data_IF_896996280666
#
_entry.id   IF_896996280666
#
_cell.length_a   1.000
_cell.length_b   1.000
_cell.length_c   1.000
_cell.angle_alpha   90.00
_cell.angle_beta   90.00
_cell.angle_gamma   90.00
#
_symmetry.space_group_name_H-M   'P 1'
#
loop_
_entity.id
_entity.type
_entity.pdbx_description
1 polymer ?
#
# COMPACT_ATOMS: atom_id res chain seq x y z
N UNK A 1 -25.79 -4.48 24.89
CA UNK A 1 -24.08 -5.04 25.96
C UNK A 1 -22.74 -4.59 25.85
N UNK A 2 -22.07 -4.33 24.57
CA UNK A 2 -21.18 -3.94 24.68
C UNK A 2 -20.86 -2.65 25.19
N UNK A 3 -21.95 -1.75 24.22
CA UNK A 3 -22.09 -0.37 24.99
C UNK A 3 -22.47 -0.16 26.54
N UNK A 4 -23.14 -1.03 26.74
CA UNK A 4 -23.03 -0.47 28.55
C UNK A 4 -22.22 -0.79 29.44
N UNK A 5 -21.85 -1.96 29.06
CA UNK A 5 -20.12 -2.59 29.26
C UNK A 5 -19.27 -1.46 29.78
N UNK A 6 -18.67 -1.04 28.23
CA UNK A 6 -18.11 0.17 27.94
C UNK A 6 -18.37 1.57 28.93
N UNK A 7 -19.93 2.18 29.05
CA UNK A 7 -20.52 2.82 30.11
C UNK A 7 -20.07 3.26 31.27
N UNK A 8 -20.58 1.49 31.56
CA UNK A 8 -20.14 1.31 33.06
C UNK A 8 -19.08 1.35 33.92
N UNK A 9 -18.08 0.63 32.91
CA UNK A 9 -16.67 1.05 33.12
C UNK A 9 -16.25 2.56 32.96
N UNK A 10 -16.73 3.52 32.35
CA UNK A 10 -16.54 4.48 32.08
C UNK A 10 -16.87 5.95 33.53
N UNK A 11 -17.94 5.37 34.12
CA UNK A 11 -18.67 6.40 35.00
C UNK A 11 -17.94 5.39 35.98
N UNK A 12 -17.26 4.66 36.41
CA UNK A 12 -15.85 4.56 37.65
C UNK A 12 -15.02 5.12 37.29
N UNK A 13 -14.36 4.82 35.89
CA UNK A 13 -12.96 5.95 35.74
C UNK A 13 -12.93 7.49 35.51
N UNK A 14 -14.69 7.75 35.14
CA UNK A 14 -14.10 9.16 34.63
C UNK A 14 -13.29 9.86 34.29
N UNK A 15 -13.19 9.30 33.16
CA UNK A 15 -11.80 10.66 31.62
C UNK A 15 -12.00 11.57 32.41
N UNK A 16 -11.18 12.46 31.84
CA UNK A 16 -10.75 14.33 31.73
C UNK A 16 -9.96 14.00 30.39
N UNK A 17 -9.66 15.71 30.00
CA UNK A 17 -8.78 15.74 29.36
C UNK A 17 -7.52 15.22 29.30
N UNK A 18 -7.10 15.79 30.46
CA UNK A 18 -5.59 15.06 30.79
C UNK A 18 -5.44 13.67 31.43
N UNK A 19 -6.77 12.86 31.06
CA UNK A 19 -6.36 11.65 31.16
C UNK A 19 -7.61 10.53 30.76
N UNK A 20 -7.38 10.38 29.41
CA UNK A 20 -8.29 9.92 28.47
C UNK A 20 -8.61 8.58 28.76
N UNK A 21 -9.20 8.17 28.62
CA UNK A 21 -9.92 6.30 28.13
C UNK A 21 -9.42 5.93 27.07
N UNK A 22 -9.09 4.85 26.90
CA UNK A 22 -9.64 4.18 25.28
C UNK A 22 -10.17 2.83 25.56
N UNK A 23 -11.12 2.80 24.33
CA UNK A 23 -12.26 1.66 24.50
C UNK A 23 -11.52 1.32 23.14
N UNK A 24 -11.12 0.32 23.24
CA UNK A 24 -10.58 -0.33 21.98
C UNK A 24 -11.30 -1.61 21.49
N UNK A 25 -11.68 -1.52 20.22
CA UNK A 25 -13.15 -2.08 19.54
C UNK A 25 -12.38 -3.12 18.32
N UNK A 26 -12.46 -4.33 18.99
CA UNK A 26 -11.49 -5.46 18.18
C UNK A 26 -12.59 -6.03 17.07
N UNK A 27 -12.02 -5.87 15.54
CA UNK A 27 -12.53 -7.10 14.95
C UNK A 27 -11.80 -8.43 14.95
N UNK A 28 -12.35 -9.08 15.97
CA UNK A 28 -10.89 -10.08 16.37
C UNK A 28 -11.06 -11.60 15.09
N UNK A 29 -12.20 -11.81 14.40
CA UNK A 29 -12.73 -12.31 13.71
C UNK A 29 -13.25 -11.80 12.65
N UNK A 30 -13.39 -11.37 11.15
CA UNK A 30 -14.03 -10.63 10.62
C UNK A 30 -15.37 -11.17 9.80
N UNK A 31 -16.06 -11.34 11.30
CA UNK A 31 -17.57 -11.77 10.74
C UNK A 31 -18.36 -11.13 9.86
N UNK A 32 -18.04 -9.60 9.18
CA UNK A 32 -18.95 -8.45 8.50
C UNK A 32 -18.54 -8.41 7.45
N UNK A 33 -19.03 -7.22 6.62
CA UNK A 33 -18.38 -6.28 5.82
C UNK A 33 -17.76 -5.24 6.22
N UNK A 34 -16.95 -4.70 5.63
CA UNK A 34 -16.40 -3.60 6.20
C UNK A 34 -17.24 -2.47 6.79
N UNK A 35 -18.53 -1.76 5.82
CA UNK A 35 -19.58 -0.83 6.26
C UNK A 35 -20.45 -1.37 7.47
N UNK A 36 -20.58 -2.88 7.65
CA UNK A 36 -21.29 -3.22 9.02
C UNK A 36 -20.42 -2.55 10.27
N UNK A 37 -18.95 -2.84 10.09
CA UNK A 37 -17.85 -2.72 11.27
C UNK A 37 -18.06 -1.65 11.51
N UNK A 38 -18.00 -0.41 10.51
CA UNK A 38 -18.17 0.61 10.09
C UNK A 38 -19.58 1.76 10.71
N UNK A 39 -20.28 0.86 10.61
CA UNK A 39 -21.47 1.30 11.35
C UNK A 39 -21.66 1.12 12.86
N UNK A 40 -21.12 -0.12 13.57
CA UNK A 40 -21.05 -0.46 14.73
C UNK A 40 -19.78 0.81 15.33
N UNK A 41 -18.95 0.98 14.72
CA UNK A 41 -17.83 1.97 15.37
C UNK A 41 -18.77 3.71 15.18
N UNK A 42 -19.35 3.72 14.50
CA UNK A 42 -20.72 4.79 14.45
C UNK A 42 -21.42 5.12 15.43
N UNK A 43 -21.80 3.82 15.87
CA UNK A 43 -22.97 3.52 16.84
C UNK A 43 -22.61 3.52 18.41
N UNK A 44 -21.23 2.91 18.50
CA UNK A 44 -19.98 3.34 19.50
C UNK A 44 -19.45 4.90 19.75
N UNK A 45 -19.01 5.62 19.20
CA UNK A 45 -18.71 6.63 18.58
C UNK A 45 -19.87 7.83 19.68
N UNK A 46 -21.33 7.03 18.56
CA UNK A 46 -22.48 8.36 19.08
C UNK A 46 -22.94 8.21 20.62
N UNK A 47 -22.59 6.99 21.21
CA UNK A 47 -23.46 6.63 22.55
C UNK A 47 -22.25 6.39 23.33
N UNK A 48 -20.97 6.42 23.04
CA UNK A 48 -20.26 6.49 24.49
C UNK A 48 -20.34 7.62 25.40
N UNK A 49 -20.46 7.42 26.83
CA UNK A 49 -20.93 8.25 27.89
C UNK A 49 -18.85 8.86 27.55
N UNK A 50 -18.86 9.91 27.94
CA UNK A 50 -17.39 11.31 27.88
C UNK A 50 -16.87 11.03 26.31
N UNK A 51 -17.67 11.12 25.46
CA UNK A 51 -16.87 10.75 24.51
C UNK A 51 -15.34 11.65 23.82
N UNK A 52 -15.49 12.91 24.23
CA UNK A 52 -14.27 13.91 23.87
C UNK A 52 -13.22 12.94 24.75
N UNK A 53 -13.28 12.67 25.69
CA UNK A 53 -12.28 12.00 26.80
C UNK A 53 -12.26 11.01 26.54
N UNK A 54 -12.65 9.93 25.79
CA UNK A 54 -12.67 9.04 25.26
C UNK A 54 -11.80 8.61 24.07
N UNK A 55 -10.79 7.77 23.98
CA UNK A 55 -10.07 7.53 22.52
C UNK A 55 -10.37 6.23 22.02
N UNK A 56 -11.64 6.23 20.76
CA UNK A 56 -12.37 4.93 20.44
C UNK A 56 -11.15 4.30 19.38
N UNK A 57 -10.88 3.36 19.79
CA UNK A 57 -9.60 2.53 19.03
C UNK A 57 -10.38 1.60 18.33
N UNK A 58 -9.59 1.25 17.23
CA UNK A 58 -9.92 -0.16 16.18
C UNK A 58 -9.24 -1.15 16.07
N UNK A 59 -8.88 -2.49 16.25
CA UNK A 59 -8.09 -3.72 16.42
C UNK A 59 -8.48 -4.59 15.38
N UNK A 60 -8.94 -3.72 13.34
CA UNK A 60 -9.16 -5.06 12.84
C UNK A 60 -7.94 -6.45 12.52
N UNK A 61 -8.51 -7.38 12.24
CA UNK A 61 -8.16 -8.43 11.88
C UNK A 61 -8.26 -8.76 10.48
N UNK A 62 -7.41 -9.54 9.76
CA UNK A 62 -7.89 -9.95 7.84
C UNK A 62 -8.28 -11.21 7.78
N UNK A 63 -9.55 -11.92 8.40
CA UNK A 63 -9.37 -13.36 7.94
C UNK A 63 -10.39 -13.23 6.88
N UNK A 64 -10.92 -12.23 6.36
CA UNK A 64 -11.72 -11.48 4.93
C UNK A 64 -11.12 -11.07 3.83
N UNK A 65 -9.86 -10.82 4.14
CA UNK A 65 -8.38 -9.75 3.06
C UNK A 65 -8.98 -8.36 3.05
N UNK A 66 -10.04 -8.32 4.63
CA UNK A 66 -10.72 -6.67 4.24
C UNK A 66 -10.22 -5.74 5.53
N UNK A 67 -8.93 -6.47 6.04
CA UNK A 67 -8.50 -5.34 7.59
C UNK A 67 -8.33 -4.26 7.16
N UNK A 68 -7.64 -4.25 6.20
CA UNK A 68 -7.14 -2.16 5.89
C UNK A 68 -8.66 -1.50 5.52
N UNK A 69 -9.41 -2.26 4.85
CA UNK A 69 -10.92 -1.21 4.38
C UNK A 69 -12.03 -1.24 5.68
N UNK A 70 -11.69 -1.99 6.64
CA UNK A 70 -12.44 -2.41 7.88
C UNK A 70 -11.60 -0.93 8.61
N UNK A 71 -10.32 -0.90 8.08
CA UNK A 71 -9.44 0.47 9.71
C UNK A 71 -9.69 1.65 9.19
N UNK A 72 -10.33 1.92 7.92
CA UNK A 72 -10.37 3.25 6.46
C UNK A 72 -11.69 3.49 7.14
N UNK A 73 -12.83 2.21 6.68
CA UNK A 73 -14.15 2.99 7.13
C UNK A 73 -14.56 2.99 8.73
N UNK A 74 -14.09 2.42 9.48
CA UNK A 74 -13.65 2.85 10.75
C UNK A 74 -13.38 4.00 10.74
N UNK A 75 -12.26 4.75 11.17
CA UNK A 75 -12.16 6.30 10.83
C UNK A 75 -12.86 7.01 10.87
N UNK A 76 -13.62 6.69 9.15
CA UNK A 76 -14.73 7.46 8.67
C UNK A 76 -15.60 7.85 9.63
N UNK A 77 -16.11 6.65 10.27
CA UNK A 77 -16.92 6.60 11.35
C UNK A 77 -16.74 7.02 12.56
N UNK A 78 -15.95 7.52 13.07
CA UNK A 78 -15.15 8.39 14.38
C UNK A 78 -14.57 7.44 15.22
N UNK A 79 -13.86 7.06 14.65
CA UNK A 79 -12.64 5.81 15.39
C UNK A 79 -11.21 6.87 15.42
N UNK A 80 -10.71 7.32 16.45
CA UNK A 80 -9.68 8.13 16.60
C UNK A 80 -8.17 7.18 16.40
N UNK A 81 -8.03 5.74 16.62
CA UNK A 81 -7.18 5.57 16.37
C UNK A 81 -7.08 4.09 16.11
N UNK A 82 -6.51 3.81 14.95
CA UNK A 82 -6.07 2.44 14.47
C UNK A 82 -4.90 1.44 15.47
N UNK A 83 -4.99 0.44 15.69
CA UNK A 83 -4.13 -0.60 15.87
C UNK A 83 -3.78 -1.19 14.71
N UNK A 84 -2.57 -2.03 14.37
CA UNK A 84 -2.50 -2.91 13.31
C UNK A 84 -0.84 -3.35 13.68
N UNK A 85 -0.58 -3.92 12.63
CA UNK A 85 1.20 -4.60 12.69
C UNK A 85 1.61 -3.94 11.31
N UNK A 86 3.08 -4.26 11.05
CA UNK A 86 3.82 -4.09 10.18
C UNK A 86 3.54 -5.18 9.18
N UNK A 87 3.05 -4.65 8.15
CA UNK A 87 2.58 -6.03 6.91
C UNK A 87 1.51 -7.00 7.02
N UNK A 88 0.54 -6.42 7.94
CA UNK A 88 -0.30 -6.90 8.34
C UNK A 88 0.21 -8.06 9.17
N UNK A 89 1.01 -8.38 9.85
CA UNK A 89 1.47 -9.58 10.54
C UNK A 89 0.58 -10.07 11.70
N UNK A 90 0.48 -11.29 11.98
CA UNK A 90 -0.37 -11.50 13.00
C UNK A 90 -1.25 -12.93 13.05
N UNK A 91 -2.37 -13.28 13.82
CA UNK A 91 -2.39 -14.94 13.84
C UNK A 91 -3.31 -14.85 12.53
N UNK A 92 -3.58 -16.18 12.20
CA UNK A 92 -4.41 -16.50 11.07
C UNK A 92 -3.88 -16.00 9.72
N UNK A 93 -4.43 -14.79 9.30
CA UNK A 93 -4.25 -13.87 8.14
C UNK A 93 -3.70 -12.60 8.70
N UNK A 94 -3.44 -12.66 9.68
CA UNK A 94 -3.03 -11.41 9.92
C UNK A 94 -3.80 -10.51 10.52
N UNK A 95 -3.45 -9.31 11.27
CA UNK A 95 -3.98 -7.89 11.72
C UNK A 95 -4.02 -7.07 10.39
N UNK A 96 -4.94 -5.73 10.38
CA UNK A 96 -5.05 -4.96 9.43
C UNK A 96 -3.30 -3.90 9.44
N UNK A 97 -3.03 -4.07 7.92
CA UNK A 97 -1.70 -3.38 7.76
C UNK A 97 -1.32 -1.98 7.96
N UNK A 98 -0.72 -1.11 8.84
CA UNK A 98 -0.71 -0.23 9.58
C UNK A 98 0.16 0.72 8.32
N UNK A 99 1.11 -0.04 7.60
CA UNK A 99 2.16 0.80 6.16
C UNK A 99 0.91 0.96 5.03
N UNK A 100 -0.17 0.23 4.35
CA UNK A 100 -0.64 0.27 3.99
C UNK A 100 -2.03 1.31 4.14
N UNK A 101 -2.30 1.28 5.37
CA UNK A 101 -3.44 1.93 5.76
C UNK A 101 -2.54 3.50 5.76
N UNK A 102 -1.36 3.54 6.59
CA UNK A 102 -0.54 4.88 6.75
C UNK A 102 -0.18 5.42 5.20
N UNK A 103 0.10 4.93 4.82
CA UNK A 103 0.86 4.94 2.83
C UNK A 103 -1.12 5.09 1.68
N UNK A 104 -2.22 5.03 2.44
CA UNK A 104 -3.55 4.91 1.53
C UNK A 104 -3.70 6.60 1.55
N UNK A 105 -3.61 6.85 3.44
CA UNK A 105 -3.70 8.64 3.64
C UNK A 105 -2.91 9.54 3.46
N UNK A 106 -1.53 8.83 3.18
CA UNK A 106 -0.71 9.83 2.46
C UNK A 106 -0.99 10.16 0.95
N UNK A 107 -1.27 9.39 0.34
CA UNK A 107 -1.86 9.19 -1.14
C UNK A 107 -3.21 9.89 -1.05
N UNK A 108 -4.41 9.94 -0.54
CA UNK A 108 -5.41 10.78 -0.28
C UNK A 108 -5.05 12.66 0.59
N UNK A 109 -3.49 12.60 0.47
CA UNK A 109 -3.07 14.01 1.22
C UNK A 109 -3.52 13.98 2.74
N UNK A 110 -3.98 13.05 3.48
CA UNK A 110 -3.78 12.84 5.01
C UNK A 110 -2.40 12.48 5.47
N UNK A 111 -1.94 13.77 6.19
CA UNK A 111 -0.75 12.90 7.05
C UNK A 111 -0.45 12.29 8.01
N UNK A 112 -0.53 10.65 8.28
CA UNK A 112 -0.87 9.59 8.93
C UNK A 112 0.44 10.01 10.31
N UNK A 113 1.30 11.13 10.31
CA UNK A 113 2.06 11.10 11.04
C UNK A 113 3.60 9.80 10.84
N UNK A 114 3.38 9.56 9.88
CA UNK A 114 4.38 7.67 10.15
C UNK A 114 5.17 8.34 8.70
N UNK A 115 6.51 8.23 8.91
CA UNK A 115 7.47 7.65 7.84
C UNK A 115 8.04 6.67 7.01
N UNK A 116 7.44 6.49 6.01
CA UNK A 116 7.83 5.23 5.17
C UNK A 116 8.67 5.89 3.94
N UNK A 117 9.20 6.84 4.22
CA UNK A 117 10.40 7.20 3.09
C UNK A 117 11.24 6.34 2.97
N UNK A 118 11.48 5.44 3.32
CA UNK A 118 12.54 4.16 3.60
C UNK A 118 12.25 2.67 3.37
N UNK A 119 11.10 2.69 2.66
CA UNK A 119 10.74 1.45 2.57
C UNK A 119 11.08 0.17 2.69
N UNK A 120 12.62 0.64 1.36
CA UNK A 120 13.32 -0.96 1.71
C UNK A 120 14.02 -1.31 2.93
N UNK A 121 14.43 -0.56 3.63
CA UNK A 121 14.81 -0.33 5.02
C UNK A 121 13.58 -1.03 6.02
N UNK A 122 12.69 -0.95 5.89
CA UNK A 122 11.73 -0.85 6.71
C UNK A 122 11.02 -2.85 6.42
N UNK A 123 11.57 -3.10 5.47
CA UNK A 123 11.10 -4.29 4.46
C UNK A 123 12.41 -5.18 5.29
N UNK A 124 13.55 -5.04 4.99
CA UNK A 124 14.62 -5.33 5.44
C UNK A 124 14.81 -5.21 6.79
N UNK A 125 14.23 -4.44 7.43
CA UNK A 125 14.28 -4.73 9.21
C UNK A 125 13.23 -5.99 9.41
N UNK A 126 11.78 -5.98 9.14
CA UNK A 126 10.97 -6.86 9.27
C UNK A 126 11.13 -8.14 8.54
N UNK A 127 12.04 -8.57 7.51
CA UNK A 127 11.65 -9.74 7.37
C UNK A 127 13.48 -10.32 8.13
N UNK A 128 14.46 -9.34 8.75
CA UNK A 128 15.42 -10.28 9.58
C UNK A 128 14.76 -10.31 10.92
N UNK A 129 13.69 -8.94 11.51
CA UNK A 129 13.72 -9.51 12.97
C UNK A 129 12.58 -10.32 12.93
N UNK A 130 11.63 -10.75 12.41
CA UNK A 130 10.41 -11.73 12.33
C UNK A 130 10.79 -13.09 11.43
N UNK A 131 11.53 -13.28 10.71
CA UNK A 131 12.44 -13.91 9.77
C UNK A 131 11.07 -14.51 8.42
N UNK A 132 9.64 -13.53 8.30
CA UNK A 132 8.76 -13.81 7.13
C UNK A 132 9.49 -12.65 6.32
N UNK A 133 9.04 -13.03 5.42
CA UNK A 133 9.02 -12.24 4.07
C UNK A 133 7.84 -11.51 3.53
N UNK A 134 8.35 -10.39 3.10
CA UNK A 134 6.89 -9.25 3.20
C UNK A 134 7.00 -9.77 1.48
N UNK A 135 5.11 -10.11 1.41
CA UNK A 135 5.15 -10.75 -0.09
C UNK A 135 5.30 -9.66 -1.41
N UNK A 136 5.77 -10.31 -2.37
CA UNK A 136 6.46 -9.72 -3.54
C UNK A 136 5.34 -8.46 -4.20
N UNK A 137 4.00 -8.44 -3.79
CA UNK A 137 2.99 -7.76 -4.54
C UNK A 137 2.26 -7.57 -3.03
N UNK A 138 2.98 -7.24 -2.28
CA UNK A 138 2.38 -6.37 -0.64
C UNK A 138 2.04 -5.28 -1.51
N UNK A 139 1.07 -4.11 -0.99
CA UNK A 139 0.97 -2.84 -1.40
C UNK A 139 2.30 -2.18 -0.94
N UNK A 140 2.70 -0.85 -1.96
CA UNK A 140 3.57 -0.01 -1.28
C UNK A 140 5.00 -0.58 -1.03
N UNK A 141 5.05 -1.79 -0.84
CA UNK A 141 6.24 -2.69 -0.38
C UNK A 141 7.17 -3.81 -0.80
N UNK A 142 6.35 -4.67 -1.72
CA UNK A 142 6.30 -5.81 -2.19
C UNK A 142 7.35 -4.94 -3.67
N UNK A 143 7.99 -5.82 -3.85
CA UNK A 143 9.50 -6.40 -5.36
C UNK A 143 8.28 -5.80 -6.64
N UNK A 144 7.02 -6.28 -6.82
CA UNK A 144 6.65 -6.26 -7.71
C UNK A 144 5.03 -4.71 -7.78
N UNK A 145 5.49 -4.01 -6.65
CA UNK A 145 4.20 -3.37 -6.66
C UNK A 145 4.69 -1.87 -8.00
N UNK A 146 5.80 -1.67 -8.65
CA UNK A 146 6.05 -0.94 -9.54
C UNK A 146 5.40 -1.64 -10.27
N UNK A 147 6.16 -2.95 -10.82
CA UNK A 147 6.08 -3.70 -12.16
C UNK A 147 5.21 -3.16 -13.20
N UNK A 148 5.22 -3.45 -14.16
CA UNK A 148 4.27 -3.64 -14.99
C UNK A 148 4.76 -4.57 -16.23
N UNK A 149 3.96 -5.31 -16.87
CA UNK A 149 4.60 -6.83 -17.51
C UNK A 149 4.02 -6.36 -18.85
N UNK A 150 2.61 -5.90 -19.18
CA UNK A 150 2.20 -4.94 -20.63
C UNK A 150 3.22 -4.04 -21.30
N UNK A 151 3.37 -4.74 -22.65
CA UNK A 151 4.53 -3.78 -23.39
C UNK A 151 3.71 -2.75 -23.56
N UNK A 152 1.92 -2.24 -23.80
CA UNK A 152 1.15 -1.12 -23.75
C UNK A 152 1.19 -0.19 -22.37
N UNK A 153 0.98 -0.72 -20.51
CA UNK A 153 1.36 -0.59 -19.55
C UNK A 153 2.69 0.40 -20.19
N UNK A 154 3.75 -0.47 -20.02
CA UNK A 154 5.24 0.42 -20.09
C UNK A 154 5.51 1.29 -20.84
N UNK A 155 5.19 1.15 -22.30
CA UNK A 155 4.87 2.49 -23.04
C UNK A 155 4.57 3.69 -22.43
N UNK A 156 3.56 3.18 -22.01
CA UNK A 156 2.18 4.40 -21.20
C UNK A 156 2.85 5.30 -19.54
N UNK A 157 3.83 4.38 -19.18
CA UNK A 157 4.57 4.79 -18.01
C UNK A 157 5.49 5.56 -18.62
N UNK A 158 7.14 5.23 -18.91
CA UNK A 158 8.07 5.30 -20.21
C UNK A 158 7.23 6.52 -20.88
N UNK A 159 6.10 7.12 -21.45
CA UNK A 159 5.84 8.29 -21.98
C UNK A 159 4.84 9.55 -20.80
N UNK A 160 4.57 8.71 -19.62
CA UNK A 160 3.74 9.80 -18.22
C UNK A 160 5.20 10.28 -17.96
N UNK A 161 6.43 9.56 -17.51
CA UNK A 161 7.60 10.04 -16.70
C UNK A 161 8.24 10.55 -17.40
N UNK A 162 8.43 10.95 -19.16
CA UNK A 162 8.69 11.43 -19.77
C UNK A 162 8.19 13.67 -20.06
N UNK A 163 7.02 13.13 -20.38
CA UNK A 163 5.62 14.03 -20.00
C UNK A 163 6.02 14.81 -19.18
N UNK A 164 6.41 14.39 -17.24
CA UNK A 164 6.23 15.10 -16.33
C UNK A 164 7.38 15.89 -16.00
N UNK A 165 8.88 15.07 -16.82
CA UNK A 165 9.64 15.25 -16.53
C UNK A 165 10.58 17.56 -17.65
N UNK A 166 9.16 17.38 -19.06
CA UNK A 166 9.37 17.86 -19.91
C UNK A 166 8.56 19.33 -19.38
N UNK A 167 7.43 18.99 -18.42
CA UNK A 167 6.23 19.81 -18.02
C UNK A 167 6.41 20.66 -16.56
N UNK A 168 8.12 19.43 -15.82
CA UNK A 168 7.93 20.22 -14.94
C UNK A 168 6.47 20.01 -13.53
N UNK A 169 5.88 18.38 -13.67
CA UNK A 169 4.87 18.28 -13.47
C UNK A 169 4.93 18.21 -11.61
N UNK A 170 4.22 19.33 -10.86
CA UNK A 170 4.20 18.91 -9.74
C UNK A 170 3.56 17.93 -8.51
N UNK A 171 2.43 17.58 -9.25
CA UNK A 171 1.60 16.23 -8.95
C UNK A 171 1.86 15.12 -9.54
N UNK A 172 1.58 14.10 -9.03
CA UNK A 172 1.72 12.59 -9.23
C UNK A 172 1.00 12.21 -10.61
N UNK A 173 1.40 12.13 -12.20
CA UNK A 173 0.11 11.82 -13.22
C UNK A 173 0.95 10.78 -13.38
N UNK A 174 1.59 9.63 -13.38
CA UNK A 174 2.47 8.76 -14.22
C UNK A 174 1.20 7.88 -14.01
N UNK A 175 0.62 7.41 -15.54
CA UNK A 175 -0.41 6.15 -15.72
C UNK A 175 0.24 5.23 -14.84
N UNK A 176 -0.46 4.05 -14.87
CA UNK A 176 -0.28 2.58 -14.04
C UNK A 176 0.09 2.10 -12.96
N UNK A 177 0.96 4.02 -12.56
CA UNK A 177 1.27 3.86 -10.75
C UNK A 177 0.68 4.70 -10.06
N UNK A 178 0.58 4.09 -8.53
CA UNK A 178 -0.43 5.30 -8.03
C UNK A 178 0.15 6.28 -7.26
N UNK A 179 1.52 5.68 -7.05
CA UNK A 179 2.31 6.91 -6.36
C UNK A 179 3.64 7.03 -6.87
N UNK A 180 4.55 7.96 -6.36
CA UNK A 180 5.48 8.53 -6.89
C UNK A 180 6.71 7.13 -6.43
N UNK A 181 7.34 6.30 -6.80
CA UNK A 181 8.00 5.45 -6.13
C UNK A 181 9.51 5.93 -5.23
N UNK A 182 10.09 7.26 -5.67
CA UNK A 182 10.79 7.91 -4.92
C UNK A 182 9.87 8.53 -3.14
N UNK A 183 8.67 8.39 -3.05
CA UNK A 183 7.95 8.50 -1.54
C UNK A 183 8.38 7.45 -0.58
N UNK A 184 8.44 6.09 -1.23
CA UNK A 184 9.00 5.19 -0.85
C UNK A 184 10.22 4.62 -0.57
N UNK A 185 11.21 5.70 -0.96
CA UNK A 185 12.66 5.35 -0.87
C UNK A 185 13.43 4.57 -2.37
N UNK A 186 12.41 3.99 -3.19
CA UNK A 186 12.49 3.44 -4.37
C UNK A 186 12.76 4.11 -5.58
N UNK A 187 13.86 3.79 -6.66
CA UNK A 187 14.50 5.01 -7.60
C UNK A 187 13.21 4.01 -8.96
N UNK A 188 12.89 5.18 -9.77
CA UNK A 188 12.39 4.46 -11.36
C UNK A 188 13.38 3.73 -12.17
N UNK A 189 13.92 2.80 -11.68
CA UNK A 189 15.09 2.19 -12.75
C UNK A 189 13.66 0.95 -13.30
N UNK A 190 15.54 0.31 -14.67
CA UNK A 190 14.32 -0.53 -15.47
C UNK A 190 14.09 -1.43 -14.85
N UNK A 191 14.30 -2.07 -13.89
CA UNK A 191 13.87 -2.79 -12.99
C UNK A 191 12.55 -2.90 -12.84
N UNK A 192 11.46 -1.89 -12.68
CA UNK A 192 9.82 -1.71 -12.61
C UNK A 192 9.53 -2.46 -13.94
N UNK A 193 10.30 -2.08 -15.08
CA UNK A 193 9.59 -2.78 -16.24
C UNK A 193 10.49 -4.33 -16.53
N UNK A 194 9.86 -4.61 -16.41
CA UNK A 194 10.58 -6.51 -16.45
C UNK A 194 10.31 -7.14 -17.85
N UNK A 195 10.96 -7.44 -18.75
CA UNK A 195 11.04 -8.11 -19.81
C UNK A 195 10.73 -9.62 -19.46
N UNK A 196 9.81 -9.58 -20.49
CA UNK A 196 9.32 -11.10 -20.39
C UNK A 196 8.32 -10.99 -22.03
N UNK A 197 8.04 -12.46 -22.36
CA UNK A 197 7.12 -12.75 -23.59
C UNK A 197 5.98 -11.58 -23.91
N UNK A 198 5.30 -10.97 -23.14
CA UNK A 198 4.46 -10.00 -23.02
C UNK A 198 4.96 -8.56 -23.77
N UNK A 199 6.31 -8.74 -23.31
CA UNK A 199 6.88 -6.94 -23.01
C UNK A 199 6.46 -6.24 -24.71
N UNK A 200 6.48 -5.78 -25.28
CA UNK A 200 6.03 -4.78 -25.97
C UNK A 200 7.36 -4.08 -26.60
N UNK A 201 7.76 -3.15 -28.12
CA UNK A 201 9.00 -2.70 -28.39
C UNK A 201 9.03 -1.44 -27.52
N UNK A 202 8.30 -0.83 -26.69
CA UNK A 202 8.28 0.28 -25.92
C UNK A 202 9.22 -0.11 -24.80
N UNK A 203 8.69 -1.44 -23.89
CA UNK A 203 9.49 -1.58 -22.72
C UNK A 203 10.88 -1.61 -22.68
N UNK A 204 11.19 -2.58 -24.30
CA UNK A 204 12.43 -3.00 -24.35
C UNK A 204 13.37 -1.51 -24.62
N UNK A 205 12.69 -0.88 -25.55
CA UNK A 205 13.93 0.13 -26.06
C UNK A 205 13.55 1.03 -24.55
N UNK A 206 12.74 1.16 -23.59
CA UNK A 206 12.96 2.01 -22.16
C UNK A 206 14.11 1.66 -21.15
N UNK A 207 14.48 0.31 -21.39
CA UNK A 207 15.21 -0.53 -20.61
C UNK A 207 16.35 -0.12 -21.06
N UNK A 208 16.33 -0.38 -22.76
CA UNK A 208 17.98 -0.52 -23.15
C UNK A 208 18.48 1.43 -23.26
N UNK A 209 17.52 2.36 -23.26
CA UNK A 209 17.94 3.86 -22.61
C UNK A 209 18.00 3.77 -21.41
N UNK A 210 18.11 3.48 -20.54
CA UNK A 210 17.82 3.68 -19.10
C UNK A 210 18.82 2.87 -18.85
N UNK A 211 18.88 1.94 -18.98
CA UNK A 211 20.58 1.06 -18.57
C UNK A 211 21.54 0.91 -19.59
N UNK A 212 21.86 1.40 -20.44
CA UNK A 212 22.41 1.16 -21.43
C UNK A 212 23.01 3.19 -22.09
N UNK A 213 21.87 3.59 -21.90
CA UNK A 213 21.83 5.08 -22.40
C UNK A 213 21.67 4.71 -24.02
N UNK A 214 21.15 3.77 -24.42
CA UNK A 214 21.14 3.07 -26.18
C UNK A 214 19.70 3.44 -26.52
N UNK A 215 19.54 5.04 -27.01
CA UNK A 215 18.21 5.51 -27.82
C UNK A 215 18.16 4.63 -28.98
N UNK A 216 17.26 3.55 -29.20
CA UNK A 216 17.50 2.67 -30.15
C UNK A 216 16.34 3.36 -31.44
N UNK A 217 16.54 3.55 -32.86
CA UNK A 217 15.52 3.77 -33.22
C UNK A 217 14.21 3.33 -33.58
N UNK A 218 13.18 3.88 -34.21
CA UNK A 218 11.80 2.99 -34.14
C UNK A 218 11.48 1.26 -34.57
N UNK A 219 11.97 1.49 -35.94
CA UNK A 219 12.22 -0.21 -36.81
C UNK A 219 13.40 -1.14 -35.57
N UNK A 220 14.40 -0.95 -34.90
CA UNK A 220 15.50 -1.17 -34.74
C UNK A 220 14.70 -1.43 -33.17
N UNK A 221 13.93 -0.60 -32.12
CA UNK A 221 13.26 -1.48 -31.16
C UNK A 221 12.25 -2.68 -31.81
N UNK A 222 11.53 -2.12 -32.83
CA UNK A 222 10.37 -3.26 -32.72
C UNK A 222 11.61 -4.85 -33.26
N UNK A 223 12.47 -4.77 -34.28
CA UNK A 223 13.01 -6.20 -34.37
C UNK A 223 13.81 -6.49 -32.86
N UNK A 224 14.28 -6.07 -32.54
CA UNK A 224 14.83 -6.37 -31.06
C UNK A 224 13.83 -6.96 -29.92
N UNK A 225 12.79 -6.29 -29.94
CA UNK A 225 12.01 -6.27 -29.29
C UNK A 225 11.28 -7.81 -30.03
N UNK A 226 11.04 -8.59 -30.69
CA UNK A 226 11.09 -9.89 -31.47
C UNK A 226 12.13 -11.00 -31.02
N UNK A 227 13.01 -10.26 -31.06
CA UNK A 227 14.49 -11.36 -30.81
C UNK A 227 14.61 -11.53 -29.29
N UNK A 228 14.13 -10.51 -28.38
CA UNK A 228 14.43 -10.79 -26.78
C UNK A 228 12.71 -11.52 -26.10
N UNK A 229 11.93 -11.34 -27.14
CA UNK A 229 10.35 -12.10 -26.89
C UNK A 229 10.99 -13.75 -26.71
N UNK A 230 11.52 -14.17 -28.05
CA UNK A 230 11.77 -15.03 -28.57
C UNK A 230 12.75 -16.17 -27.64
N UNK A 231 14.12 -15.12 -26.93
CA UNK A 231 14.51 -15.68 -26.36
C UNK A 231 13.83 -15.85 -24.29
N UNK A 232 13.19 -14.91 -24.07
CA UNK A 232 12.54 -14.86 -23.04
C UNK A 232 11.39 -16.08 -23.14
N UNK A 233 10.72 -16.52 -24.09
CA UNK A 233 9.82 -17.75 -24.56
C UNK A 233 10.57 -18.81 -24.58
N UNK A 234 11.88 -19.06 -25.24
CA UNK A 234 12.12 -20.30 -24.82
C UNK A 234 13.03 -20.83 -23.46
N UNK A 235 13.37 -19.30 -23.01
CA UNK A 235 13.85 -19.82 -21.31
C UNK A 235 12.70 -20.00 -20.70
N UNK A 236 11.68 -19.82 -21.10
CA UNK A 236 9.76 -19.70 -19.89
C UNK A 236 10.21 -18.94 -18.86
N UNK A 237 11.33 -18.00 -19.00
CA UNK A 237 11.62 -17.11 -17.87
C UNK A 237 11.69 -15.41 -18.16
N UNK A 238 11.51 -14.64 -17.15
CA UNK A 238 11.90 -13.13 -17.45
C UNK A 238 13.18 -12.95 -17.70
N UNK A 239 14.08 -12.22 -18.06
CA UNK A 239 15.17 -11.62 -18.35
C UNK A 239 15.55 -10.99 -17.51
N UNK A 240 16.49 -10.87 -17.60
CA UNK A 240 17.21 -9.45 -16.71
C UNK A 240 17.95 -8.67 -17.34
N UNK A 241 17.86 -7.39 -17.35
CA UNK A 241 19.08 -6.48 -18.29
C UNK A 241 20.35 -6.78 -18.19
#
# INVERSE_FOLDING_TARGET
YALEVCNAVLDVWKPTADRKAIINLPSTVQMSMPHVFASQIAYMSQNLKYRDNVILSVHPHNDRGTGVADAEMAMLAGADRVEGTLFGNGERTGNADIVTIGMNMYALGVDPGLDFSNMPKLVETYDRVTRMLVPPRQPYAGQLVFAAFSGSHQDAIAKGMHFRKENNEQYWTCPYLYIDPHDVGRTYDADVIRINSQSGKGGVGFVMEQNYGIDMPKKMREDFSYFVKEVSDHKHQELKP
#
